data_IF_071164884854
#
_entry.id   IF_071164884854
#
_cell.length_a   1.000
_cell.length_b   1.000
_cell.length_c   1.000
_cell.angle_alpha   90.00
_cell.angle_beta   90.00
_cell.angle_gamma   90.00
#
_symmetry.space_group_name_H-M   'P 1'
#
loop_
_entity.id
_entity.type
_entity.pdbx_description
1 polymer ?
#
# COMPACT_ATOMS: atom_id res chain seq x y z
N UNK A 1 13.54 -19.97 -18.54
CA UNK A 1 13.21 -18.41 -17.57
C UNK A 1 11.83 -18.78 -17.99
N UNK A 2 10.75 -18.82 -17.27
CA UNK A 2 9.33 -18.62 -17.64
C UNK A 2 9.13 -17.42 -18.03
N UNK A 3 7.96 -17.16 -19.32
CA UNK A 3 8.02 -14.87 -19.28
C UNK A 3 6.07 -15.72 -19.53
N UNK A 4 6.26 -14.29 -19.42
CA UNK A 4 4.76 -14.17 -19.78
C UNK A 4 4.24 -12.94 -20.43
N UNK A 5 3.30 -13.28 -21.55
CA UNK A 5 3.39 -11.68 -22.40
C UNK A 5 1.88 -11.37 -22.26
N UNK A 6 1.79 -10.15 -22.71
CA UNK A 6 0.59 -9.15 -22.05
C UNK A 6 -0.09 -9.11 -21.04
N UNK A 7 0.76 -8.54 -20.21
CA UNK A 7 0.40 -8.31 -18.59
C UNK A 7 -0.32 -6.79 -18.57
N UNK A 8 -1.06 -6.76 -17.69
CA UNK A 8 -1.86 -5.43 -17.32
C UNK A 8 -1.59 -5.38 -15.68
N UNK A 9 -0.86 -4.51 -15.98
CA UNK A 9 -0.31 -3.90 -13.95
C UNK A 9 -0.73 -2.17 -13.37
N UNK A 10 -1.16 -2.42 -12.18
CA UNK A 10 -1.29 -1.46 -12.06
C UNK A 10 -0.30 -0.73 -10.67
N UNK A 11 0.51 -0.13 -11.25
CA UNK A 11 2.02 0.63 -10.48
C UNK A 11 1.38 0.91 -9.30
N UNK A 12 1.81 0.62 -8.11
CA UNK A 12 1.90 1.50 -6.73
C UNK A 12 3.15 1.83 -6.56
N UNK A 13 3.35 3.20 -6.59
CA UNK A 13 4.62 3.63 -6.32
C UNK A 13 5.24 4.19 -5.44
N UNK A 14 6.56 3.47 -4.53
CA UNK A 14 6.70 4.06 -3.38
C UNK A 14 5.99 3.27 -2.26
N UNK A 15 5.22 1.99 -2.04
CA UNK A 15 4.83 1.51 -1.41
C UNK A 15 5.02 0.31 -0.77
N UNK A 16 5.24 0.61 0.51
CA UNK A 16 6.64 -0.64 1.46
C UNK A 16 5.44 -1.36 1.95
N UNK A 17 3.91 -1.13 2.29
CA UNK A 17 3.01 -1.99 2.59
C UNK A 17 2.76 -2.54 1.47
N UNK A 18 2.70 -3.85 1.83
CA UNK A 18 1.51 -4.76 0.98
C UNK A 18 0.17 -4.89 0.87
N UNK A 19 -0.62 -4.31 2.12
CA UNK A 19 -2.24 -4.25 1.82
C UNK A 19 -2.52 -2.78 1.18
N UNK A 20 -1.27 -1.91 0.62
CA UNK A 20 -1.80 -0.68 -0.16
C UNK A 20 -1.83 -1.13 -1.57
N UNK A 21 -0.99 -1.91 -1.62
CA UNK A 21 -1.43 -2.47 -2.84
C UNK A 21 -2.06 -3.61 -3.87
N UNK A 22 -3.32 -2.27 -4.09
CA UNK A 22 -4.84 -2.49 -4.52
C UNK A 22 -4.70 -4.27 -5.51
N UNK A 23 -5.68 -5.18 -4.80
CA UNK A 23 -6.37 -5.97 -5.77
C UNK A 23 -7.10 -5.21 -7.19
N UNK A 24 -7.01 -6.32 -8.03
CA UNK A 24 -7.98 -6.13 -9.04
C UNK A 24 -9.31 -5.48 -8.86
N UNK A 25 -9.89 -6.10 -7.95
CA UNK A 25 -11.43 -5.59 -7.85
C UNK A 25 -11.01 -3.85 -7.05
N UNK A 26 -10.18 -3.52 -6.55
CA UNK A 26 -9.85 -2.59 -5.78
C UNK A 26 -9.44 -1.03 -7.50
N UNK A 27 -9.30 -1.53 -8.03
CA UNK A 27 -8.11 -1.44 -9.50
C UNK A 27 -9.54 -0.06 -9.64
N UNK A 28 -8.88 1.31 -10.19
CA UNK A 28 -10.12 2.39 -10.58
C UNK A 28 -9.73 2.70 -12.04
N UNK A 29 -10.62 3.11 -12.51
CA UNK A 29 -10.26 3.76 -14.03
C UNK A 29 -9.33 4.64 -14.31
N UNK A 30 -8.90 5.65 -13.17
CA UNK A 30 -8.09 6.65 -13.20
C UNK A 30 -6.91 6.18 -12.49
N UNK A 31 -6.63 5.22 -12.26
CA UNK A 31 -5.42 4.57 -12.15
C UNK A 31 -4.64 4.07 -13.60
N UNK A 32 -2.83 4.49 -13.32
CA UNK A 32 -2.30 4.30 -14.41
C UNK A 32 -1.64 2.57 -14.95
N UNK A 33 -3.13 2.08 -15.56
CA UNK A 33 -2.94 0.65 -15.91
C UNK A 33 -2.35 0.54 -17.37
N UNK A 34 -1.28 -0.27 -16.71
CA UNK A 34 0.12 -0.45 -18.18
C UNK A 34 -0.16 -1.63 -18.63
N UNK A 35 0.06 -1.41 -20.11
CA UNK A 35 0.00 -3.28 -20.36
C UNK A 35 1.87 -3.20 -20.76
N UNK A 36 2.07 -4.22 -19.85
CA UNK A 36 3.40 -5.14 -19.92
C UNK A 36 3.84 -6.31 -21.28
N UNK A 37 4.82 -5.43 -22.29
CA UNK A 37 4.61 -7.03 -23.85
C UNK A 37 4.81 -8.42 -23.02
N UNK A 38 6.13 -8.74 -22.06
CA UNK A 38 6.67 -9.24 -21.72
C UNK A 38 7.69 -9.21 -20.49
N UNK A 39 7.09 -9.99 -19.56
CA UNK A 39 7.72 -9.68 -18.18
C UNK A 39 8.04 -11.57 -17.53
N UNK A 40 9.49 -11.36 -16.99
CA UNK A 40 10.15 -13.09 -16.36
C UNK A 40 8.93 -13.82 -15.16
N UNK A 41 9.20 -14.50 -15.29
CA UNK A 41 8.29 -15.32 -13.69
C UNK A 41 9.28 -15.75 -13.08
N UNK A 42 9.01 -15.78 -11.94
CA UNK A 42 10.22 -16.05 -10.42
C UNK A 42 9.40 -16.88 -9.49
N UNK A 43 9.92 -18.02 -9.85
CA UNK A 43 8.93 -18.80 -8.27
C UNK A 43 10.04 -18.99 -7.13
N UNK A 44 9.83 -18.07 -5.92
CA UNK A 44 10.36 -18.07 -4.57
C UNK A 44 10.01 -18.44 -3.69
N UNK A 45 10.30 -18.31 -2.85
CA UNK A 45 10.10 -18.64 -1.07
C UNK A 45 9.39 -17.82 -0.63
N UNK A 46 8.14 -18.03 0.05
CA UNK A 46 7.28 -17.38 0.60
C UNK A 46 7.68 -16.28 1.81
N UNK A 47 9.24 -16.50 2.18
CA UNK A 47 9.39 -15.78 3.14
C UNK A 47 10.20 -14.35 2.38
N UNK A 48 10.61 -14.78 1.59
CA UNK A 48 11.26 -13.42 0.17
C UNK A 48 10.26 -12.73 -0.09
N UNK A 49 9.00 -13.73 -0.81
CA UNK A 49 7.49 -13.07 -1.38
C UNK A 49 7.41 -11.81 -0.04
N UNK A 50 7.12 -12.38 1.22
CA UNK A 50 6.89 -11.49 2.01
C UNK A 50 8.01 -9.89 1.91
N UNK A 51 9.25 -10.56 2.05
CA UNK A 51 10.13 -9.36 2.16
C UNK A 51 9.94 -8.32 1.13
N UNK A 52 9.96 -8.76 -0.57
CA UNK A 52 9.39 -8.29 -1.76
C UNK A 52 8.30 -7.19 -1.81
N UNK A 53 7.31 -7.81 -1.17
CA UNK A 53 6.29 -6.99 -1.23
C UNK A 53 5.58 -5.92 0.43
N UNK A 54 6.69 -6.49 1.38
CA UNK A 54 5.88 -5.59 2.73
C UNK A 54 7.57 -4.77 3.04
N UNK A 55 8.47 -4.48 2.54
CA UNK A 55 9.30 -3.96 2.49
C UNK A 55 9.75 -2.84 1.42
N UNK A 56 10.54 -1.84 1.16
CA UNK A 56 11.71 -0.99 0.33
C UNK A 56 12.79 -1.13 0.27
N UNK A 57 13.41 -2.38 0.55
CA UNK A 57 14.90 -2.30 0.30
C UNK A 57 15.55 -3.15 -0.48
N UNK A 58 16.98 -3.16 -0.89
CA UNK A 58 17.87 -3.49 -1.99
C UNK A 58 17.20 -5.27 -2.01
N UNK A 59 16.91 -5.69 -3.22
CA UNK A 59 17.18 -6.54 -3.54
C UNK A 59 18.28 -7.53 -3.94
N UNK A 60 18.76 -8.73 -3.50
CA UNK A 60 19.92 -9.36 -3.77
C UNK A 60 20.42 -9.40 -4.95
N UNK A 61 21.88 -8.81 -5.33
CA UNK A 61 22.28 -8.91 -7.02
C UNK A 61 22.23 -9.97 -7.48
N UNK A 62 22.17 -11.35 -6.94
CA UNK A 62 21.98 -12.32 -7.79
C UNK A 62 20.47 -12.35 -8.07
N UNK A 63 19.90 -11.82 -7.88
CA UNK A 63 18.47 -11.69 -8.58
C UNK A 63 17.91 -10.48 -9.41
N UNK A 64 18.78 -9.42 -8.91
CA UNK A 64 18.59 -8.17 -10.33
C UNK A 64 19.42 -8.93 -11.38
N UNK A 65 20.76 -9.32 -11.43
CA UNK A 65 21.09 -9.71 -12.55
C UNK A 65 20.28 -11.09 -13.45
N UNK A 66 19.69 -11.59 -12.80
CA UNK A 66 18.89 -12.70 -13.35
C UNK A 66 18.21 -12.49 -13.87
N UNK A 67 16.47 -11.33 -13.75
CA UNK A 67 16.33 -10.46 -14.50
C UNK A 67 16.38 -9.27 -15.59
N UNK A 68 17.72 -8.80 -15.62
CA UNK A 68 18.29 -7.88 -15.81
C UNK A 68 17.81 -7.79 -17.51
N UNK A 69 17.18 -6.96 -17.84
CA UNK A 69 16.86 -6.13 -18.99
C UNK A 69 16.01 -7.77 -19.92
N UNK A 70 15.11 -7.77 -19.13
CA UNK A 70 14.38 -9.43 -20.21
C UNK A 70 12.48 -8.50 -19.76
N UNK A 71 12.15 -7.97 -19.44
CA UNK A 71 11.03 -7.31 -19.15
C UNK A 71 10.90 -6.21 -20.18
N UNK A 72 10.30 -6.51 -21.68
CA UNK A 72 9.53 -5.41 -22.42
C UNK A 72 8.42 -4.93 -22.61
N UNK A 73 8.10 -3.53 -22.64
CA UNK A 73 7.26 -2.54 -22.16
C UNK A 73 7.17 -1.32 -23.85
N UNK A 74 6.48 -1.94 -25.01
CA UNK A 74 6.35 -0.65 -25.90
C UNK A 74 7.53 -0.91 -26.42
N UNK A 75 8.16 -1.88 -26.43
CA UNK A 75 9.38 -2.13 -27.38
C UNK A 75 10.57 -1.55 -26.57
N UNK A 76 10.80 -1.29 -25.59
CA UNK A 76 11.67 -0.73 -24.35
C UNK A 76 11.71 -1.90 -23.23
N UNK A 77 13.32 -1.95 -22.93
CA UNK A 77 13.98 -3.32 -21.83
C UNK A 77 13.63 -2.52 -20.69
N UNK A 78 13.17 -3.02 -19.77
CA UNK A 78 13.20 -2.81 -18.32
C UNK A 78 14.41 -3.34 -17.53
N UNK A 79 15.52 -2.77 -17.05
CA UNK A 79 16.06 -2.89 -16.69
C UNK A 79 16.28 -4.07 -15.22
N UNK A 80 15.28 -3.38 -14.63
CA UNK A 80 14.91 -4.85 -13.31
C UNK A 80 13.26 -4.78 -13.07
N UNK A 81 12.82 -5.51 -13.75
CA UNK A 81 11.46 -5.86 -13.54
C UNK A 81 10.86 -7.45 -13.79
N UNK A 82 9.87 -8.35 -12.40
CA UNK A 82 9.77 -9.48 -12.64
C UNK A 82 8.36 -9.45 -11.94
N UNK A 83 7.32 -10.85 -12.10
CA UNK A 83 6.83 -11.30 -11.53
C UNK A 83 6.71 -12.20 -10.58
N UNK A 84 7.01 -12.27 -8.91
CA UNK A 84 6.99 -13.49 -8.40
C UNK A 84 5.97 -13.64 -8.24
N UNK A 85 6.29 -15.21 -7.52
CA UNK A 85 5.37 -16.21 -6.73
C UNK A 85 6.12 -17.38 -5.92
N UNK A 86 4.98 -17.41 -4.51
CA UNK A 86 5.78 -18.19 -3.84
C UNK A 86 4.93 -19.59 -3.68
N UNK A 87 3.75 -19.43 -4.97
CA UNK A 87 2.92 -20.32 -5.47
C UNK A 87 1.50 -20.29 -4.65
N UNK A 88 1.00 -19.22 -4.08
CA UNK A 88 -0.03 -19.01 -3.52
C UNK A 88 -0.34 -17.61 -3.91
N UNK A 89 0.10 -16.76 -3.79
CA UNK A 89 0.44 -14.77 -3.82
C UNK A 89 1.67 -14.92 -5.04
N UNK A 90 0.82 -14.03 -6.01
CA UNK A 90 1.60 -12.92 -6.83
C UNK A 90 2.03 -11.77 -6.98
N UNK A 91 3.05 -11.01 -7.56
CA UNK A 91 3.52 -9.80 -7.27
C UNK A 91 4.27 -9.70 -8.35
N UNK A 92 4.02 -8.32 -9.47
CA UNK A 92 4.98 -8.00 -10.39
C UNK A 92 5.73 -6.54 -9.14
N UNK A 93 6.48 -6.70 -9.88
CA UNK A 93 7.35 -5.54 -9.10
C UNK A 93 8.31 -5.06 -10.43
N UNK A 94 8.79 -3.35 -10.13
CA UNK A 94 9.95 -2.82 -11.16
C UNK A 94 10.72 -2.19 -9.99
N UNK A 95 11.80 -2.30 -10.07
CA UNK A 95 12.84 -1.44 -9.76
C UNK A 95 13.30 0.17 -10.12
N UNK A 96 12.63 0.41 -11.17
CA UNK A 96 13.10 1.81 -12.15
C UNK A 96 14.54 1.88 -12.49
N UNK A 97 14.97 0.84 -12.11
CA UNK A 97 16.80 1.11 -12.30
C UNK A 97 17.65 0.97 -11.11
N UNK A 98 16.78 1.26 -9.98
CA UNK A 98 17.03 0.34 -8.81
C UNK A 98 17.50 -0.60 -8.69
N UNK A 99 17.80 -0.80 -6.97
CA UNK A 99 17.86 -1.90 -6.07
C UNK A 99 17.06 -2.16 -5.99
N UNK A 100 15.93 -1.65 -5.09
CA UNK A 100 14.97 -1.64 -4.48
C UNK A 100 13.80 -1.87 -5.31
N UNK A 101 12.76 -2.73 -4.50
CA UNK A 101 11.76 -2.89 -6.07
C UNK A 101 10.45 -1.74 -5.28
N UNK A 102 10.39 -0.59 -6.47
CA UNK A 102 9.76 0.84 -6.28
C UNK A 102 8.39 0.67 -6.80
N UNK A 103 8.08 0.38 -7.84
CA UNK A 103 6.24 0.21 -7.97
C UNK A 103 6.40 -1.94 -7.98
N UNK A 104 5.03 -1.69 -7.43
CA UNK A 104 4.83 -2.96 -7.28
C UNK A 104 3.13 -2.83 -7.75
N UNK A 105 2.59 -4.27 -8.11
CA UNK A 105 1.26 -4.46 -8.95
C UNK A 105 0.72 -5.81 -8.53
N UNK A 106 -0.67 -5.78 -7.98
CA UNK A 106 -1.15 -6.92 -8.24
C UNK A 106 -1.64 -7.48 -9.86
N UNK A 107 -1.84 -8.24 -9.84
CA UNK A 107 -2.11 -9.15 -11.57
C UNK A 107 -3.88 -9.42 -11.70
N UNK A 108 -4.60 -9.18 -12.82
CA UNK A 108 -5.51 -9.80 -12.98
C UNK A 108 -6.42 -10.90 -12.67
N UNK A 109 -6.94 -11.86 -12.21
CA UNK A 109 -7.08 -12.71 -12.20
C UNK A 109 -6.88 -13.77 -13.05
N UNK A 110 -7.10 -13.46 -14.81
CA UNK A 110 -7.05 -14.53 -15.10
C UNK A 110 -5.26 -14.94 -15.50
N UNK A 111 -4.70 -13.82 -15.25
CA UNK A 111 -2.99 -13.29 -15.35
C UNK A 111 -1.85 -14.13 -13.92
N UNK A 112 -2.92 -13.83 -13.55
CA UNK A 112 -2.40 -14.73 -11.65
C UNK A 112 -2.77 -16.48 -12.17
N UNK A 113 -3.40 -16.68 -12.04
CA UNK A 113 -4.03 -18.08 -12.53
C UNK A 113 -2.87 -18.94 -13.55
N UNK A 114 -2.57 -18.19 -14.90
CA UNK A 114 -1.44 -18.17 -15.87
C UNK A 114 -0.02 -18.27 -15.35
N UNK A 115 0.31 -17.51 -14.43
CA UNK A 115 1.18 -17.56 -13.23
C UNK A 115 1.76 -18.85 -12.34
N UNK A 116 0.32 -18.89 -11.80
CA UNK A 116 0.00 -20.07 -10.91
C UNK A 116 0.85 -21.34 -11.52
N UNK A 117 0.02 -21.76 -13.12
CA UNK A 117 0.02 -22.71 -13.60
C UNK A 117 1.53 -22.83 -14.10
N UNK A 118 2.11 -21.96 -14.07
CA UNK A 118 3.61 -21.73 -15.05
C UNK A 118 4.83 -22.34 -14.00
N UNK A 119 4.00 -22.20 -12.71
CA UNK A 119 5.43 -22.19 -11.76
C UNK A 119 4.75 -23.67 -11.07
N UNK A 120 3.67 -24.34 -11.14
CA UNK A 120 3.56 -25.93 -10.97
C UNK A 120 4.33 -26.75 -11.44
N UNK A 121 4.34 -27.67 -10.02
CA UNK A 121 5.74 -28.50 -10.64
C UNK A 121 6.90 -28.45 -10.65
N UNK A 122 7.40 -27.12 -10.27
CA UNK A 122 8.52 -26.29 -10.78
C UNK A 122 9.47 -26.41 -8.62
N UNK A 123 10.07 -26.38 -8.76
CA UNK A 123 10.95 -26.37 -7.82
C UNK A 123 11.38 -24.73 -7.88
N UNK A 124 10.92 -23.85 -6.54
CA UNK A 124 11.41 -22.58 -5.74
C UNK A 124 13.07 -22.27 -5.79
N UNK A 125 13.36 -21.14 -6.31
CA UNK A 125 14.17 -20.67 -6.24
C UNK A 125 14.70 -19.93 -4.97
N UNK A 126 15.77 -20.01 -4.12
CA UNK A 126 16.09 -19.46 -3.28
C UNK A 126 17.18 -18.47 -3.46
N UNK A 127 16.87 -17.17 -2.78
CA UNK A 127 17.83 -15.79 -2.71
C UNK A 127 17.58 -15.79 -1.47
N UNK A 128 19.20 -15.16 -0.91
CA UNK A 128 19.92 -15.25 0.06
C UNK A 128 19.38 -13.79 0.59
N UNK A 129 18.58 -13.71 1.51
CA UNK A 129 18.55 -12.22 2.30
C UNK A 129 20.09 -11.98 3.15
N UNK A 130 20.33 -10.63 3.01
CA UNK A 130 21.03 -10.08 3.26
C UNK A 130 21.16 -9.71 4.81
N UNK A 131 21.87 -10.26 6.26
CA UNK A 131 21.25 -10.06 7.62
C UNK A 131 21.23 -8.86 7.90
N UNK A 132 21.69 -7.39 7.61
CA UNK A 132 21.06 -6.44 7.55
C UNK A 132 19.38 -6.17 7.10
N UNK A 133 18.80 -6.84 6.51
CA UNK A 133 17.30 -6.59 5.92
C UNK A 133 16.13 -7.05 7.02
N UNK A 134 16.79 -7.47 8.41
CA UNK A 134 15.99 -8.32 9.03
C UNK A 134 15.52 -6.83 10.01
N UNK A 135 16.12 -5.83 10.20
CA UNK A 135 15.48 -4.92 11.00
C UNK A 135 14.43 -4.33 10.99
N UNK A 136 13.46 -4.64 10.77
CA UNK A 136 11.85 -4.12 10.06
C UNK A 136 11.56 -3.25 11.63
N UNK A 137 11.83 -1.40 11.40
CA UNK A 137 11.56 -0.53 11.62
C UNK A 137 10.40 -0.65 10.92
N UNK A 138 8.68 -0.20 11.99
CA UNK A 138 7.60 0.04 11.36
C UNK A 138 7.95 1.44 10.88
N UNK A 139 7.58 1.60 9.40
CA UNK A 139 7.89 3.22 9.13
C UNK A 139 6.98 3.48 9.97
N UNK A 140 7.43 4.66 10.29
CA UNK A 140 7.15 5.85 11.77
C UNK A 140 5.58 6.41 10.92
N UNK A 141 5.84 6.38 9.36
CA UNK A 141 3.93 7.00 9.17
C UNK A 141 3.47 5.92 9.04
N UNK A 142 3.12 4.67 9.10
CA UNK A 142 2.56 3.37 8.07
C UNK A 142 2.49 3.01 9.37
N UNK A 143 0.77 2.50 9.25
CA UNK A 143 -0.12 1.85 10.02
C UNK A 143 -0.09 0.10 9.96
N UNK A 144 -0.07 0.03 11.54
CA UNK A 144 0.41 -1.77 11.51
C UNK A 144 -1.33 -2.34 10.62
N UNK A 145 -0.30 -3.38 9.70
CA UNK A 145 -1.51 -4.04 9.42
C UNK A 145 -2.83 -4.49 9.39
N UNK A 146 -2.73 -4.77 10.70
CA UNK A 146 -3.80 -5.21 11.39
C UNK A 146 -5.12 -4.22 11.85
N UNK A 147 -4.44 -3.27 11.93
CA UNK A 147 -5.74 -1.89 12.12
C UNK A 147 -6.45 -1.40 10.58
N UNK A 148 -5.67 -2.28 9.19
CA UNK A 148 -5.71 -2.11 7.97
C UNK A 148 -6.78 -3.31 7.15
N UNK A 149 -6.87 -4.24 8.23
CA UNK A 149 -7.89 -5.68 7.68
C UNK A 149 -9.30 -5.14 7.47
N UNK A 150 -10.05 -5.51 6.67
CA UNK A 150 -11.09 -5.61 6.15
C UNK A 150 -11.60 -3.87 5.73
N UNK A 151 -10.45 -3.22 5.70
CA UNK A 151 -11.10 -1.66 4.84
C UNK A 151 -10.71 -1.80 3.16
N UNK A 152 -11.90 -1.10 2.93
CA UNK A 152 -11.88 -1.06 1.28
C UNK A 152 -10.70 -0.20 1.19
N UNK A 153 -9.97 0.29 -0.12
CA UNK A 153 -9.18 1.42 -0.53
C UNK A 153 -9.15 2.47 -0.15
N UNK A 154 -10.41 2.98 -0.30
CA UNK A 154 -11.03 4.50 0.11
C UNK A 154 -10.45 4.65 1.36
N UNK A 155 -11.62 3.43 2.52
CA UNK A 155 -11.41 3.75 3.42
C UNK A 155 -9.91 3.61 4.02
N UNK A 156 -8.99 2.67 3.42
CA UNK A 156 -7.78 2.79 4.41
C UNK A 156 -6.44 4.06 3.43
N UNK A 157 -6.98 4.92 2.79
CA UNK A 157 -6.43 5.90 2.11
C UNK A 157 -7.37 7.36 3.08
N UNK A 158 -8.57 7.46 3.71
CA UNK A 158 -8.69 8.19 4.30
C UNK A 158 -8.95 8.07 5.55
N UNK A 159 -8.66 6.08 6.04
CA UNK A 159 -7.99 6.16 7.70
C UNK A 159 -6.20 7.00 7.96
N UNK A 160 -5.22 6.57 6.90
CA UNK A 160 -4.22 7.32 6.63
C UNK A 160 -4.14 8.31 6.98
N UNK A 161 -4.59 9.17 6.00
CA UNK A 161 -5.08 11.06 6.12
C UNK A 161 -5.38 10.72 7.12
N UNK A 162 -6.30 10.79 8.21
CA UNK A 162 -6.97 10.83 9.43
C UNK A 162 -5.55 10.98 10.09
N UNK A 163 -4.72 9.65 10.17
CA UNK A 163 -3.39 9.65 11.05
C UNK A 163 -2.70 11.14 10.57
N UNK A 164 -2.46 11.25 9.44
CA UNK A 164 -1.06 12.06 8.79
C UNK A 164 -1.74 13.57 9.62
N UNK A 165 -2.85 13.89 9.92
CA UNK A 165 -3.66 14.97 10.64
C UNK A 165 -3.04 14.88 11.86
N UNK A 166 -3.60 13.46 12.62
CA UNK A 166 -3.34 13.43 13.89
C UNK A 166 -1.94 13.32 14.66
N UNK A 167 -0.82 13.55 13.45
CA UNK A 167 0.27 13.06 13.49
C UNK A 167 1.10 14.65 13.44
N UNK A 168 0.21 15.83 12.45
CA UNK A 168 0.45 17.16 12.77
C UNK A 168 0.52 17.34 13.56
N UNK A 169 -1.40 17.18 14.01
CA UNK A 169 -1.62 18.24 15.77
C UNK A 169 -0.63 17.41 16.81
N UNK A 170 -0.09 15.97 16.88
CA UNK A 170 0.96 15.61 17.79
C UNK A 170 1.93 16.94 17.65
N UNK A 171 2.60 16.98 16.73
CA UNK A 171 3.77 17.84 16.56
C UNK A 171 3.58 19.04 16.79
N UNK A 172 2.42 20.15 16.77
CA UNK A 172 2.00 21.25 17.58
C UNK A 172 2.18 21.43 18.85
N UNK A 173 1.80 20.00 19.76
CA UNK A 173 1.70 20.12 20.91
C UNK A 173 0.49 21.14 21.90
N UNK A 174 -0.63 21.57 20.95
CA UNK A 174 -1.16 22.33 21.21
C UNK A 174 -2.22 21.44 22.01
N UNK A 175 -2.42 22.00 23.48
CA UNK A 175 -3.37 20.96 24.15
C UNK A 175 -5.21 21.14 24.11
N UNK A 176 -5.44 22.87 23.17
CA UNK A 176 -6.89 23.30 22.86
C UNK A 176 -7.08 22.70 22.02
N UNK A 177 -6.24 22.13 20.84
CA UNK A 177 -6.89 21.91 19.80
C UNK A 177 -7.22 20.28 19.87
N UNK A 178 -6.16 19.40 20.39
CA UNK A 178 -6.57 17.98 21.09
C UNK A 178 -7.75 17.92 21.55
N UNK A 179 -7.75 18.98 22.57
CA UNK A 179 -9.09 18.78 23.71
C UNK A 179 -10.21 19.34 22.76
N UNK A 180 -10.24 20.07 21.64
CA UNK A 180 -11.37 20.85 21.05
C UNK A 180 -12.03 19.08 19.97
N UNK A 181 -10.83 18.16 19.54
CA UNK A 181 -11.13 17.39 19.00
C UNK A 181 -12.16 16.34 19.10
N UNK A 182 -11.23 15.97 20.51
CA UNK A 182 -11.69 14.79 21.52
C UNK A 182 -13.08 15.30 22.11
N UNK A 183 -13.68 16.42 21.95
CA UNK A 183 -14.80 17.23 22.57
C UNK A 183 -15.89 16.96 21.41
N UNK A 184 -15.80 17.14 20.16
CA UNK A 184 -16.24 16.88 19.36
C UNK A 184 -16.46 15.43 19.13
N UNK A 185 -15.42 14.60 19.28
CA UNK A 185 -15.97 13.13 19.05
C UNK A 185 -16.00 12.32 20.18
N UNK A 186 -16.22 12.90 22.14
CA UNK A 186 -16.84 12.52 23.24
C UNK A 186 -17.42 13.79 23.52
N UNK A 187 -19.24 14.17 23.11
CA UNK A 187 -19.54 15.50 23.36
C UNK A 187 -19.88 15.55 25.00
N UNK A 188 -19.87 13.98 25.74
CA UNK A 188 -20.60 13.44 26.89
C UNK A 188 -19.75 13.42 28.12
N UNK A 189 -18.38 13.64 27.85
CA UNK A 189 -17.31 13.73 28.72
C UNK A 189 -16.29 14.61 28.96
N UNK A 190 -16.54 16.09 29.17
CA UNK A 190 -16.63 17.23 29.19
C UNK A 190 -15.64 17.36 29.72
N UNK A 191 -16.01 17.07 31.02
CA UNK A 191 -15.28 16.72 32.50
C UNK A 191 -13.83 16.17 32.66
N UNK A 192 -14.20 14.85 31.95
CA UNK A 192 -12.67 13.86 31.63
C UNK A 192 -11.76 14.60 30.86
N UNK A 193 -12.38 15.22 29.66
CA UNK A 193 -11.78 15.74 28.37
C UNK A 193 -10.69 16.86 29.63
N UNK A 194 -10.94 17.30 30.10
CA UNK A 194 -10.38 18.80 30.45
C UNK A 194 -9.61 18.27 31.25
N UNK A 195 -9.34 17.49 32.24
CA UNK A 195 -8.96 16.55 32.93
C UNK A 195 -7.51 16.57 32.46
N UNK A 196 -7.66 15.93 31.21
CA UNK A 196 -6.61 15.36 30.49
C UNK A 196 -5.24 16.02 29.99
N UNK A 197 -4.07 15.83 30.19
CA UNK A 197 -3.00 16.44 29.67
C UNK A 197 -3.08 15.80 28.40
N UNK A 198 -2.18 16.89 27.34
CA UNK A 198 -1.89 16.68 25.73
C UNK A 198 -2.03 15.26 25.64
N UNK A 199 -1.03 14.87 26.23
CA UNK A 199 -0.36 13.02 25.68
C UNK A 199 -1.58 12.12 25.76
N UNK A 200 -2.24 12.08 26.95
CA UNK A 200 -3.51 11.34 26.90
C UNK A 200 -4.62 11.61 26.65
N UNK A 201 -4.63 13.27 26.34
CA UNK A 201 -5.71 13.43 25.05
C UNK A 201 -5.81 13.05 23.88
N UNK A 202 -4.20 13.18 23.00
CA UNK A 202 -4.07 12.83 21.76
C UNK A 202 -3.69 11.42 21.63
N UNK A 203 -3.52 10.60 22.65
CA UNK A 203 -3.64 9.04 22.88
C UNK A 203 -4.79 8.57 22.95
N UNK A 204 -5.82 8.62 23.43
CA UNK A 204 -7.43 8.54 23.63
C UNK A 204 -7.87 8.68 21.90
N UNK A 205 -7.51 10.25 21.26
CA UNK A 205 -8.14 10.42 20.01
C UNK A 205 -7.47 9.33 19.20
N UNK A 206 -6.12 9.55 18.76
CA UNK A 206 -5.50 8.23 18.40
C UNK A 206 -6.24 6.58 17.91
N UNK A 207 -6.52 6.55 19.72
CA UNK A 207 -7.14 5.08 19.87
C UNK A 207 -8.44 5.01 19.14
N UNK A 208 -8.84 6.09 19.40
CA UNK A 208 -10.28 5.80 18.47
C UNK A 208 -10.23 5.47 16.94
N UNK A 209 -9.53 5.89 16.16
CA UNK A 209 -9.35 5.88 14.88
C UNK A 209 -8.37 4.56 14.53
N UNK A 210 -7.41 4.64 15.03
CA UNK A 210 -6.87 3.27 15.12
C UNK A 210 -7.12 1.69 15.16
N UNK A 211 -8.31 1.58 16.09
CA UNK A 211 -8.68 -0.13 16.26
C UNK A 211 -10.36 -0.03 15.09
N UNK A 212 -11.02 1.05 15.11
CA UNK A 212 -11.64 0.78 13.68
C UNK A 212 -11.97 2.00 13.05
N UNK A 213 -13.02 2.23 12.05
CA UNK A 213 -13.34 2.32 10.92
C UNK A 213 -14.85 2.60 10.26
N UNK A 214 -15.21 3.47 10.49
CA UNK A 214 -16.94 4.14 10.30
C UNK A 214 -17.19 5.13 9.36
N UNK A 215 -18.37 5.34 9.43
CA UNK A 215 -18.59 6.81 8.58
C UNK A 215 -18.41 7.91 9.51
N UNK A 216 -18.60 7.40 10.81
CA UNK A 216 -18.35 8.77 11.90
C UNK A 216 -16.91 9.27 11.25
N UNK A 217 -16.07 8.19 11.64
CA UNK A 217 -14.60 8.40 11.57
C UNK A 217 -14.48 9.31 9.63
N UNK A 218 -15.10 9.33 8.65
CA UNK A 218 -14.91 9.59 7.97
C UNK A 218 -16.02 11.39 7.49
N UNK A 219 -16.43 11.53 8.29
CA UNK A 219 -17.15 12.66 9.07
C UNK A 219 -15.93 13.58 10.01
N UNK A 220 -15.11 12.61 10.48
CA UNK A 220 -14.07 13.37 11.59
C UNK A 220 -13.11 13.69 10.61
N UNK A 221 -12.13 12.45 9.96
CA UNK A 221 -11.65 12.88 8.71
C UNK A 221 -11.79 14.41 7.91
N UNK A 222 -13.34 14.21 7.53
CA UNK A 222 -12.89 15.74 6.42
C UNK A 222 -13.12 17.27 7.43
N UNK A 223 -13.38 17.45 8.96
CA UNK A 223 -13.41 18.00 9.93
C UNK A 223 -11.82 19.03 9.88
N UNK A 224 -11.27 17.46 10.00
CA UNK A 224 -9.97 17.93 11.12
C UNK A 224 -8.86 18.24 10.01
N UNK A 225 -8.77 17.66 8.58
CA UNK A 225 -8.31 18.18 7.58
C UNK A 225 -8.73 19.52 7.01
N UNK A 226 -9.56 20.03 7.06
CA UNK A 226 -9.93 21.30 6.86
C UNK A 226 -9.22 22.61 7.12
N UNK A 227 -8.37 23.39 5.84
CA UNK A 227 -8.01 24.57 5.89
C UNK A 227 -6.23 23.86 5.51
N UNK A 228 -6.13 22.55 5.28
CA UNK A 228 -4.68 22.52 4.76
C UNK A 228 -5.31 21.69 3.48
N UNK A 229 -4.29 22.38 2.15
CA UNK A 229 -4.46 22.36 1.09
C UNK A 229 -4.65 20.91 0.54
N UNK A 230 -3.18 20.40 0.93
CA UNK A 230 -2.42 19.20 0.48
C UNK A 230 -3.33 17.95 1.05
N UNK A 231 -4.09 18.26 2.40
CA UNK A 231 -5.30 16.98 3.02
C UNK A 231 -6.48 16.87 2.11
N UNK A 232 -7.27 18.31 2.07
CA UNK A 232 -8.16 18.41 0.90
C UNK A 232 -8.01 17.94 -0.20
N UNK A 233 -6.72 17.76 -1.12
CA UNK A 233 -6.34 17.28 -2.05
C UNK A 233 -6.57 15.74 -2.06
N UNK A 234 -6.13 15.13 -1.17
CA UNK A 234 -5.81 13.61 -0.84
C UNK A 234 -7.06 13.05 -0.46
N UNK A 235 -8.17 14.15 0.20
CA UNK A 235 -9.32 13.51 0.75
C UNK A 235 -10.42 13.57 -0.45
N UNK A 236 -10.23 14.63 -1.79
CA UNK A 236 -11.03 14.72 -2.97
C UNK A 236 -10.33 13.31 -3.79
N UNK A 237 -9.09 12.98 -3.99
CA UNK A 237 -8.50 12.04 -4.48
C UNK A 237 -9.16 10.98 -3.78
N UNK A 238 -9.40 10.19 -3.06
CA UNK A 238 -10.01 9.57 -2.64
C UNK A 238 -11.67 9.21 -2.77
N UNK A 239 -11.97 10.78 -2.90
CA UNK A 239 -13.56 10.58 -2.97
C UNK A 239 -13.98 10.66 -4.69
N UNK A 240 -12.98 10.76 -5.69
CA UNK A 240 -13.50 11.55 -6.89
C UNK A 240 -14.16 10.10 -7.77
N UNK A 241 -14.26 8.89 -6.83
CA UNK A 241 -14.50 7.51 -7.65
C UNK A 241 -16.34 7.33 -7.23
N UNK A 242 -16.69 7.94 -6.51
CA UNK A 242 -17.82 7.72 -6.13
C UNK A 242 -19.04 7.88 -7.28
N UNK A 243 -18.66 8.90 -8.37
CA UNK A 243 -19.49 8.77 -9.27
C UNK A 243 -19.50 8.12 -10.78
N UNK A 244 -18.48 6.92 -10.82
CA UNK A 244 -18.91 6.18 -11.86
C UNK A 244 -18.48 4.96 -11.61
N UNK A 245 -19.40 4.35 -12.94
CA UNK A 245 -19.78 2.65 -13.07
C UNK A 245 -18.51 2.27 -13.04
N UNK A 246 -18.51 0.83 -12.66
CA UNK A 246 -17.48 -0.16 -12.58
C UNK A 246 -16.47 -0.23 -13.88
N UNK A 247 -15.71 -0.50 -14.08
CA UNK A 247 -14.01 -0.94 -15.17
C UNK A 247 -15.55 -2.03 -16.19
N UNK A 248 -15.93 -1.70 -17.49
CA UNK A 248 -16.38 -2.15 -18.31
C UNK A 248 -15.35 -3.59 -18.53
N UNK A 249 -16.00 -4.77 -18.25
CA UNK A 249 -14.99 -6.16 -18.59
C UNK A 249 -14.19 -6.05 -20.10
N UNK A 250 -13.09 -5.94 -19.45
CA UNK A 250 -11.43 -5.68 -20.25
C UNK A 250 -11.90 -7.19 -21.36
N UNK A 251 -12.09 -6.69 -22.50
CA UNK A 251 -12.00 -8.28 -23.29
C UNK A 251 -11.00 -8.84 -23.80
#
# INVERSE_FOLDING_TARGET
MNVIQDVWVNWFEGEANGYNICPFYEWRKLDDIELIDTIPVLYIESQFFTYIENQLDDLPKKLLDFIKGQTVIKGERIIYAAIVTDGLNVLAFDTMGYQMPLKKSRLIPRQERKVLRMVDGKQRQYFRLSDRLQENGNHIFSLAPEAMIGLMRRERELKQLTMLALDAIRQTKNKSEVHYWLMEWEPDQYLEICSLNFEQAWERLYNHVYHKWSQRHELFCRAIIKGNPLFEQLWEKAHLIKNQPALKRMK
#
